data_IF_702003553150
#
_entry.id   IF_702003553150
#
_cell.length_a   1.000
_cell.length_b   1.000
_cell.length_c   1.000
_cell.angle_alpha   90.00
_cell.angle_beta   90.00
_cell.angle_gamma   90.00
#
_symmetry.space_group_name_H-M   'P 1'
#
loop_
_entity.id
_entity.type
_entity.pdbx_description
1 polymer ?
#
# COMPACT_ATOMS: atom_id res chain seq x y z
N UNK A 1 5.08 7.77 5.82
CA UNK A 1 5.69 9.41 4.60
C UNK A 1 4.70 9.35 3.55
N UNK A 2 4.64 7.98 2.66
CA UNK A 2 3.87 7.99 1.59
C UNK A 2 2.00 8.02 1.51
N UNK A 3 1.66 7.71 2.74
CA UNK A 3 0.42 7.43 2.89
C UNK A 3 -0.31 6.37 2.13
N UNK A 4 0.45 5.33 1.92
CA UNK A 4 0.23 3.87 1.52
C UNK A 4 0.29 2.64 2.56
N UNK A 5 0.32 2.85 3.62
CA UNK A 5 0.96 1.97 4.88
C UNK A 5 -0.33 2.13 5.74
N UNK A 6 -0.93 0.94 6.47
CA UNK A 6 -1.82 1.01 7.39
C UNK A 6 -3.23 -0.22 6.66
N UNK A 7 -3.05 -1.45 7.33
CA UNK A 7 -4.23 -2.10 6.84
C UNK A 7 -5.84 -1.38 6.93
N UNK A 8 -5.78 -1.08 8.01
CA UNK A 8 -7.45 -0.26 8.46
C UNK A 8 -7.25 0.41 7.61
N UNK A 9 -6.58 0.86 6.98
CA UNK A 9 -6.97 1.55 5.69
C UNK A 9 -6.90 1.55 4.64
N UNK A 10 -7.37 0.13 4.01
CA UNK A 10 -7.13 -1.42 3.34
C UNK A 10 -5.72 -1.10 3.00
N UNK A 11 -4.54 -0.51 2.85
CA UNK A 11 -3.21 -0.30 2.34
C UNK A 11 -2.61 -1.71 3.13
N UNK A 12 -1.35 -1.68 2.31
CA UNK A 12 -0.37 -2.86 3.00
C UNK A 12 0.28 -2.52 4.78
N UNK A 13 -0.67 -3.87 5.61
CA UNK A 13 0.53 -3.22 6.45
C UNK A 13 1.60 -4.09 6.62
N UNK A 14 2.61 -3.77 7.56
CA UNK A 14 4.54 -4.68 7.94
C UNK A 14 4.39 -5.89 7.54
N UNK A 15 3.55 -6.77 7.72
CA UNK A 15 3.63 -7.97 7.74
C UNK A 15 3.35 -8.00 5.91
N UNK A 16 2.48 -7.82 5.46
CA UNK A 16 2.81 -7.73 3.81
C UNK A 16 3.64 -7.11 3.12
N UNK A 17 4.45 -6.14 3.70
CA UNK A 17 5.46 -5.46 3.31
C UNK A 17 7.06 -6.39 3.69
N UNK A 18 6.84 -6.65 4.74
CA UNK A 18 7.79 -8.12 4.84
C UNK A 18 8.05 -8.64 3.99
N UNK A 19 6.86 -9.72 3.43
CA UNK A 19 6.90 -10.20 2.09
C UNK A 19 7.20 -10.24 0.87
N UNK A 20 6.81 -8.65 0.77
CA UNK A 20 7.07 -7.94 -0.52
C UNK A 20 8.95 -7.65 -0.43
N UNK A 21 9.80 -7.35 0.86
CA UNK A 21 11.10 -7.38 0.83
C UNK A 21 11.23 -8.53 0.54
N UNK A 22 11.19 -9.70 1.14
CA UNK A 22 11.54 -10.89 1.77
C UNK A 22 11.79 -11.56 0.30
N UNK A 23 10.77 -11.16 -0.84
CA UNK A 23 10.72 -11.56 -2.32
C UNK A 23 11.56 -11.20 -2.87
N UNK A 24 11.72 -9.40 -3.14
CA UNK A 24 13.20 -9.14 -3.80
C UNK A 24 14.16 -9.51 -3.12
N UNK A 25 14.65 -9.84 -2.16
CA UNK A 25 15.50 -10.23 -1.33
C UNK A 25 15.85 -11.23 -1.72
N UNK A 26 15.03 -12.52 -1.98
CA UNK A 26 14.98 -13.89 -2.32
C UNK A 26 15.88 -13.58 -3.70
N UNK A 27 15.03 -13.17 -4.73
CA UNK A 27 14.99 -12.97 -6.45
C UNK A 27 16.96 -12.30 -6.25
N UNK A 28 17.19 -11.12 -5.45
CA UNK A 28 18.29 -10.82 -5.82
C UNK A 28 19.61 -11.28 -4.99
N UNK A 29 19.45 -11.63 -3.79
CA UNK A 29 20.34 -11.93 -2.64
C UNK A 29 20.82 -13.84 -2.77
N UNK A 30 19.96 -14.20 -3.86
CA UNK A 30 19.69 -15.82 -3.96
C UNK A 30 21.99 -16.06 -4.70
N UNK A 31 22.00 -15.18 -5.91
CA UNK A 31 23.17 -15.33 -6.42
C UNK A 31 24.46 -14.71 -5.22
N UNK A 32 23.86 -13.60 -4.52
CA UNK A 32 25.38 -13.09 -3.44
C UNK A 32 25.67 -14.31 -2.32
N UNK A 33 25.81 -15.21 -2.90
CA UNK A 33 26.16 -16.03 -1.88
C UNK A 33 27.57 -16.03 -0.49
N UNK A 34 27.82 -14.51 -0.84
CA UNK A 34 29.05 -13.91 0.43
C UNK A 34 28.76 -12.77 1.10
N UNK A 35 27.04 -12.79 1.54
CA UNK A 35 26.87 -11.86 2.99
C UNK A 35 27.05 -12.78 3.69
N UNK A 36 28.22 -12.72 4.37
CA UNK A 36 28.75 -13.28 5.84
C UNK A 36 28.04 -12.81 6.68
N UNK A 37 27.93 -11.38 6.81
CA UNK A 37 28.14 -10.29 7.60
C UNK A 37 27.17 -8.76 6.94
N UNK A 38 25.94 -8.48 8.17
CA UNK A 38 25.22 -7.10 7.81
C UNK A 38 26.16 -6.10 7.51
N UNK A 39 27.33 -6.06 7.76
CA UNK A 39 28.77 -4.88 7.99
C UNK A 39 29.17 -4.78 6.54
N UNK A 40 28.89 -5.72 5.55
CA UNK A 40 29.67 -5.38 4.36
C UNK A 40 28.17 -5.18 3.06
N UNK A 41 27.48 -4.73 3.85
CA UNK A 41 25.69 -4.08 3.04
C UNK A 41 26.23 -2.66 2.41
N UNK A 42 26.32 -2.22 1.29
CA UNK A 42 26.69 -1.24 0.35
C UNK A 42 25.47 -0.43 0.48
N UNK A 43 25.62 0.58 0.62
CA UNK A 43 25.14 1.90 -0.09
C UNK A 43 24.26 1.39 -1.65
N UNK A 44 25.23 1.12 -2.27
CA UNK A 44 24.88 0.43 -3.60
C UNK A 44 23.69 -0.53 -4.32
N UNK A 45 24.09 -1.80 -2.93
CA UNK A 45 23.52 -2.88 -2.73
C UNK A 45 21.98 -2.39 -2.55
N UNK A 46 21.88 -1.64 -1.07
CA UNK A 46 20.93 -1.23 -0.01
C UNK A 46 19.64 -0.53 -1.83
N UNK A 47 20.31 0.71 -2.65
CA UNK A 47 19.68 1.12 -4.00
C UNK A 47 19.45 -0.19 -4.81
N UNK A 48 20.47 -0.88 -5.16
CA UNK A 48 19.83 -2.10 -6.19
C UNK A 48 18.64 -2.62 -5.54
N UNK A 49 18.43 -3.06 -4.37
CA UNK A 49 16.94 -3.95 -3.87
C UNK A 49 16.42 -2.76 -3.89
N UNK A 50 15.76 -1.47 -3.40
CA UNK A 50 15.01 -0.61 -3.60
C UNK A 50 15.01 -0.28 -4.68
N UNK A 51 15.10 0.13 -5.73
CA UNK A 51 14.91 0.05 -7.31
C UNK A 51 14.04 -1.32 -7.67
N UNK A 52 14.96 -2.17 -7.65
CA UNK A 52 14.26 -3.50 -7.96
C UNK A 52 12.91 -4.38 -7.58
N UNK A 53 12.65 -3.06 -6.18
CA UNK A 53 11.73 -3.59 -5.25
C UNK A 53 10.75 -2.65 -6.29
N UNK A 54 10.74 -1.38 -6.46
CA UNK A 54 9.74 -0.40 -7.26
C UNK A 54 9.59 -1.05 -8.72
N UNK A 55 10.62 -1.10 -9.34
CA UNK A 55 10.52 -1.74 -10.91
C UNK A 55 9.63 -2.95 -11.02
N UNK A 56 9.75 -4.08 -10.13
CA UNK A 56 9.14 -5.22 -10.05
C UNK A 56 7.67 -5.36 -9.89
N UNK A 57 7.19 -4.62 -8.73
CA UNK A 57 5.48 -3.99 -7.87
C UNK A 57 5.09 -3.09 -9.03
N UNK A 58 5.59 -2.15 -9.26
CA UNK A 58 4.77 -1.41 -10.11
C UNK A 58 4.84 -1.94 -11.27
N UNK A 59 4.97 -3.13 -11.78
CA UNK A 59 4.59 -3.50 -13.31
C UNK A 59 4.04 -5.03 -12.94
N UNK A 60 4.02 -5.30 -11.48
CA UNK A 60 3.56 -7.00 -11.34
C UNK A 60 1.98 -6.97 -11.50
N UNK A 61 1.71 -7.76 -12.14
CA UNK A 61 0.05 -8.26 -12.23
C UNK A 61 -0.62 -8.35 -11.65
N UNK A 62 -1.29 -7.55 -10.04
CA UNK A 62 -1.60 -7.82 -8.84
C UNK A 62 -3.58 -7.88 -9.32
N UNK A 63 -3.40 -8.09 -10.62
CA UNK A 63 -5.16 -8.01 -11.09
C UNK A 63 -5.40 -10.00 -10.93
N UNK A 64 -4.36 -10.39 -11.77
CA UNK A 64 -4.52 -12.13 -11.79
C UNK A 64 -3.32 -13.01 -11.60
N UNK A 65 -2.19 -11.93 -10.50
CA UNK A 65 -1.23 -12.72 -10.15
C UNK A 65 -1.55 -12.80 -8.78
N UNK A 66 -0.65 -13.74 -8.27
CA UNK A 66 -0.78 -13.85 -6.39
C UNK A 66 0.94 -13.93 -6.36
N UNK A 67 1.23 -13.20 -5.76
CA UNK A 67 2.83 -13.20 -4.87
C UNK A 67 2.53 -13.98 -3.89
N UNK A 68 3.89 -14.89 -3.69
CA UNK A 68 4.32 -16.26 -3.16
C UNK A 68 5.76 -16.35 -2.73
N UNK A 69 5.81 -16.48 -1.60
CA UNK A 69 7.71 -17.17 -1.34
C UNK A 69 7.72 -18.81 -1.16
N UNK A 70 6.66 -19.26 -1.61
CA UNK A 70 6.50 -21.04 -1.99
C UNK A 70 5.66 -21.18 -2.80
N UNK A 71 7.03 -21.41 -3.92
CA UNK A 71 6.57 -21.76 -5.51
C UNK A 71 6.02 -22.62 -5.74
N UNK A 72 5.67 -23.60 -4.61
CA UNK A 72 3.94 -24.81 -4.88
C UNK A 72 2.76 -24.23 -5.10
N UNK A 73 2.88 -22.89 -4.45
CA UNK A 73 1.22 -22.32 -4.23
C UNK A 73 1.02 -21.50 -5.62
N UNK A 74 1.43 -21.43 -6.31
CA UNK A 74 1.31 -20.39 -7.33
C UNK A 74 0.73 -21.48 -8.43
N UNK A 75 1.16 -22.64 -8.45
CA UNK A 75 0.55 -23.70 -9.60
C UNK A 75 -1.14 -24.18 -8.74
N UNK A 76 -1.17 -23.86 -7.62
CA UNK A 76 -2.84 -24.62 -7.12
C UNK A 76 -4.16 -23.31 -6.96
N UNK A 77 -3.55 -22.35 -6.94
CA UNK A 77 -4.33 -21.43 -7.33
C UNK A 77 -5.66 -20.92 -8.41
N UNK A 78 -5.17 -21.77 -9.13
CA UNK A 78 -6.74 -21.61 -9.87
C UNK A 78 -8.11 -23.15 -9.42
N UNK A 79 -7.57 -23.15 -8.56
CA UNK A 79 -8.83 -23.94 -7.97
C UNK A 79 -8.72 -23.16 -6.16
N UNK A 80 -8.19 -22.35 -5.75
CA UNK A 80 -8.23 -22.47 -4.52
C UNK A 80 -9.86 -21.25 -3.84
N UNK A 81 -10.36 -21.39 -2.40
CA UNK A 81 -10.91 -21.14 -2.06
C UNK A 81 -11.04 -19.23 -2.05
N UNK A 82 -12.59 -19.15 -1.92
CA UNK A 82 -12.70 -17.73 -1.43
C UNK A 82 -11.84 -17.05 -1.18
N UNK A 83 -11.20 -17.33 0.24
CA UNK A 83 -10.92 -16.58 0.84
C UNK A 83 -9.03 -16.25 0.69
N UNK A 84 -8.92 -16.91 -0.04
CA UNK A 84 -7.38 -16.64 -0.61
C UNK A 84 -7.62 -15.46 -2.17
N UNK A 85 -8.91 -15.55 -2.31
CA UNK A 85 -8.96 -14.37 -3.67
C UNK A 85 -9.80 -13.48 -3.07
N UNK A 86 -9.71 -13.51 -1.81
CA UNK A 86 -10.09 -11.75 -1.47
C UNK A 86 -9.40 -10.69 -1.28
N UNK A 87 -9.43 -9.48 -1.52
CA UNK A 87 -8.58 -8.62 -1.43
C UNK A 87 -8.41 -8.45 -2.80
N UNK A 88 -7.79 -7.14 -3.23
CA UNK A 88 -7.51 -6.51 -4.96
C UNK A 88 -6.06 -6.98 -5.00
N UNK A 89 -5.51 -6.88 -3.78
CA UNK A 89 -3.47 -7.45 -4.48
C UNK A 89 -3.79 -8.82 -3.35
N UNK A 90 -3.15 -9.52 -3.71
CA UNK A 90 -2.93 -10.95 -3.34
C UNK A 90 -1.24 -11.37 -2.93
N UNK A 91 -1.00 -11.07 -1.75
CA UNK A 91 0.35 -11.18 -1.06
C UNK A 91 -0.17 -12.32 0.03
N UNK A 92 0.46 -13.87 -0.20
CA UNK A 92 0.43 -15.04 0.33
C UNK A 92 1.33 -14.98 1.45
N UNK A 93 1.04 -15.47 2.43
CA UNK A 93 1.45 -15.96 3.60
C UNK A 93 2.74 -17.19 3.17
N UNK A 94 3.80 -17.23 3.79
CA UNK A 94 4.74 -18.33 3.52
C UNK A 94 4.77 -19.50 4.50
N UNK A 95 3.76 -19.21 5.84
CA UNK A 95 3.49 -20.12 6.66
C UNK A 95 2.00 -20.86 6.48
N UNK A 96 1.79 -22.36 6.68
CA UNK A 96 0.35 -22.76 6.90
C UNK A 96 -0.41 -22.29 7.99
N UNK A 97 -1.78 -21.69 8.04
CA UNK A 97 -2.18 -22.24 6.99
C UNK A 97 -2.27 -20.70 6.09
N UNK A 98 -2.02 -20.72 4.89
CA UNK A 98 -1.88 -19.82 4.03
C UNK A 98 -3.10 -19.14 3.88
N UNK A 99 -2.61 -17.97 4.08
CA UNK A 99 -3.62 -16.65 3.85
C UNK A 99 -3.68 -15.29 3.17
N UNK A 100 -4.47 -14.47 1.95
CA UNK A 100 -3.92 -13.24 1.88
C UNK A 100 -3.83 -12.29 2.60
N UNK A 101 -2.47 -11.94 3.53
CA UNK A 101 -1.89 -10.57 3.97
C UNK A 101 -3.01 -9.40 4.01
N UNK A 102 -2.80 -9.06 1.90
CA UNK A 102 -3.29 -8.20 1.55
C UNK A 102 -5.19 -8.03 1.48
N UNK A 103 -5.62 -8.75 2.01
CA UNK A 103 -6.90 -9.14 2.14
C UNK A 103 -8.07 -8.21 2.50
N UNK A 104 -7.22 -6.72 2.91
CA UNK A 104 -8.45 -5.87 3.24
C UNK A 104 -8.15 -4.34 2.04
N UNK A 105 -7.43 -5.16 1.25
CA UNK A 105 -7.06 -3.70 -0.18
C UNK A 105 -8.02 -3.93 -1.10
N UNK A 106 -8.67 -2.62 -1.50
CA UNK A 106 -9.62 -2.12 -2.44
C UNK A 106 -9.12 -2.43 -3.72
N UNK A 107 -10.06 -2.46 -4.36
CA UNK A 107 -9.06 -1.61 -6.12
C UNK A 107 -8.15 -0.39 -6.24
N UNK A 108 -9.37 0.64 -5.73
CA UNK A 108 -8.71 1.58 -5.39
C UNK A 108 -7.67 1.87 -4.76
N UNK A 109 -7.15 1.58 -3.78
CA UNK A 109 -6.29 1.18 -2.94
C UNK A 109 -4.80 0.82 -3.57
N UNK A 110 -5.07 -0.40 -4.25
CA UNK A 110 -4.21 -1.45 -5.13
C UNK A 110 -3.82 -0.24 -6.28
N UNK A 111 -4.70 0.62 -6.94
CA UNK A 111 -4.09 1.28 -7.53
C UNK A 111 -3.53 2.65 -7.21
N UNK A 112 -3.81 2.94 -5.99
CA UNK A 112 -2.88 3.88 -5.47
C UNK A 112 -1.39 3.43 -5.06
N UNK A 113 -1.58 2.40 -4.72
CA UNK A 113 -0.12 1.49 -4.33
C UNK A 113 0.82 1.47 -5.47
N UNK A 114 -0.07 0.98 -6.69
CA UNK A 114 0.93 0.61 -7.92
C UNK A 114 1.35 1.60 -8.50
N UNK A 115 0.63 2.93 -8.47
CA UNK A 115 1.11 4.65 -8.87
C UNK A 115 2.00 4.79 -8.42
N UNK A 116 1.94 4.58 -6.93
CA UNK A 116 3.01 5.34 -5.49
C UNK A 116 4.34 4.62 -6.08
N UNK A 117 4.43 3.48 -6.35
CA UNK A 117 5.61 2.54 -7.05
C UNK A 117 5.85 2.85 -8.07
N UNK A 118 4.84 3.33 -9.24
CA UNK A 118 5.40 3.67 -10.50
C UNK A 118 6.29 5.36 -10.79
N UNK A 119 5.77 5.82 -9.57
CA UNK A 119 6.17 7.48 -8.96
C UNK A 119 7.40 7.43 -8.47
N UNK A 120 7.82 6.33 -7.83
CA UNK A 120 9.28 6.05 -7.05
C UNK A 120 10.17 5.23 -8.08
N UNK A 121 9.58 4.80 -9.32
CA UNK A 121 10.42 4.08 -10.51
C UNK A 121 10.70 4.99 -10.95
N UNK A 122 10.20 5.90 -11.53
CA UNK A 122 10.26 6.91 -12.49
C UNK A 122 11.36 8.47 -11.97
N UNK A 123 10.98 8.48 -10.60
CA UNK A 123 11.91 9.36 -9.81
C UNK A 123 13.37 9.18 -9.58
N UNK A 124 13.57 7.55 -9.47
CA UNK A 124 14.86 6.50 -9.47
C UNK A 124 15.13 6.98 -10.99
N UNK A 125 14.58 7.07 -11.35
CA UNK A 125 15.00 6.84 -13.28
C UNK A 125 15.82 8.26 -13.78
N UNK A 126 15.13 9.28 -13.03
CA UNK A 126 15.46 11.06 -13.33
C UNK A 126 16.40 11.61 -12.56
N UNK A 127 16.56 10.49 -11.42
CA UNK A 127 17.87 11.28 -10.48
C UNK A 127 19.38 10.79 -10.79
N UNK A 128 20.10 11.87 -10.39
CA UNK A 128 21.59 10.85 -11.09
C UNK A 128 21.91 9.96 -9.90
N UNK A 129 22.30 8.75 -10.61
CA UNK A 129 22.49 7.68 -9.68
C UNK A 129 24.02 7.17 -9.55
N UNK A 130 24.94 7.88 -10.42
CA UNK A 130 26.32 7.65 -10.98
C UNK A 130 27.42 7.03 -9.74
N UNK A 131 27.50 7.78 -8.49
CA UNK A 131 28.52 7.98 -7.22
C UNK A 131 26.90 6.91 -5.93
N UNK A 132 27.91 6.59 -5.22
CA UNK A 132 27.11 6.46 -3.80
C UNK A 132 26.80 7.15 -3.29
N UNK A 133 27.01 8.43 -3.25
CA UNK A 133 26.39 9.48 -2.63
C UNK A 133 25.51 10.02 -3.36
N UNK A 134 25.52 10.08 -4.62
CA UNK A 134 24.35 10.42 -5.95
C UNK A 134 22.50 9.17 -4.99
N UNK A 135 23.25 7.66 -4.87
CA UNK A 135 22.10 6.68 -4.47
C UNK A 135 21.70 7.11 -3.42
N UNK A 136 22.63 7.52 -2.39
CA UNK A 136 22.20 7.56 -0.93
C UNK A 136 21.28 8.96 -0.63
N UNK A 137 21.82 10.33 -1.49
CA UNK A 137 20.61 11.34 -1.87
C UNK A 137 19.12 10.73 -2.74
N UNK A 138 19.12 10.05 -3.63
CA UNK A 138 18.07 9.49 -3.98
C UNK A 138 17.16 9.02 -3.09
N UNK A 139 17.41 7.67 -2.50
CA UNK A 139 16.77 7.08 -0.97
C UNK A 139 16.81 8.42 0.12
N UNK A 140 17.28 9.10 0.22
CA UNK A 140 16.49 10.37 1.12
C UNK A 140 15.37 11.02 0.71
N UNK A 141 15.64 11.17 -0.62
CA UNK A 141 14.64 11.76 -1.54
C UNK A 141 13.47 11.17 -1.60
N UNK A 142 13.30 9.56 -1.66
CA UNK A 142 12.14 8.77 -1.36
C UNK A 142 11.58 9.33 0.18
N UNK A 143 12.37 8.95 0.44
CA UNK A 143 11.82 9.20 2.31
C UNK A 143 10.83 10.55 2.78
N UNK A 144 11.36 11.72 1.77
CA UNK A 144 11.01 13.02 1.85
C UNK A 144 9.57 13.07 1.17
N UNK A 145 9.33 11.86 0.31
CA UNK A 145 8.09 12.26 -0.04
C UNK A 145 6.55 12.11 0.58
N UNK A 146 5.73 13.44 0.58
CA UNK A 146 4.82 14.07 1.15
C UNK A 146 3.60 12.43 0.29
N UNK A 147 2.61 12.40 1.47
CA UNK A 147 1.09 12.07 0.99
C UNK A 147 0.93 13.15 0.67
N UNK A 148 -0.16 12.17 -0.63
CA UNK A 148 -0.30 13.19 -1.74
C UNK A 148 -1.61 12.73 -1.63
N UNK A 149 -2.93 13.35 -0.71
CA UNK A 149 -4.10 13.32 -0.75
C UNK A 149 -4.41 14.82 -0.22
N UNK A 150 -5.72 15.10 -1.20
CA UNK A 150 -6.83 14.31 -2.05
C UNK A 150 -5.46 14.68 -3.30
N UNK A 151 -5.26 13.23 -4.32
CA UNK A 151 -5.03 13.28 -5.70
C UNK A 151 -5.62 14.27 -6.44
N UNK A 152 -5.13 14.82 -7.61
CA UNK A 152 -5.29 15.84 -8.42
C UNK A 152 -6.86 15.18 -9.24
N UNK A 153 -7.00 13.90 -9.46
CA UNK A 153 -8.18 13.66 -9.56
C UNK A 153 -9.66 13.54 -8.79
N UNK A 154 -9.32 13.64 -7.45
CA UNK A 154 -10.74 13.83 -6.25
C UNK A 154 -11.44 14.85 -6.58
N UNK A 155 -12.61 14.64 -7.13
CA UNK A 155 -13.59 15.60 -7.22
C UNK A 155 -13.89 16.34 -6.31
N UNK A 156 -14.29 15.08 -5.14
CA UNK A 156 -14.95 15.07 -3.70
C UNK A 156 -14.70 14.66 -2.65
N UNK A 157 -14.71 15.18 -1.27
CA UNK A 157 -14.06 15.02 -0.06
C UNK A 157 -15.13 15.28 0.74
N UNK A 158 -15.27 13.59 1.77
CA UNK A 158 -16.29 13.85 2.90
C UNK A 158 -15.48 14.08 4.17
N UNK A 159 -15.58 15.20 4.91
CA UNK A 159 -14.97 15.50 6.46
C UNK A 159 -16.29 14.42 7.13
N UNK A 160 -15.96 13.33 8.65
CA UNK A 160 -16.25 12.78 9.39
C UNK A 160 -15.71 13.48 10.37
N UNK A 161 -16.31 14.52 11.11
CA UNK A 161 -15.69 14.92 12.15
C UNK A 161 -15.98 14.62 13.67
N UNK A 162 -15.55 13.79 14.51
CA UNK A 162 -16.16 13.22 15.92
C UNK A 162 -15.70 14.10 16.88
N UNK A 163 -16.63 14.74 17.52
CA UNK A 163 -16.31 15.63 19.28
C UNK A 163 -16.46 14.70 20.27
N UNK A 164 -16.03 14.82 20.87
CA UNK A 164 -16.21 14.51 22.00
C UNK A 164 -16.11 15.35 23.56
N UNK A 165 -16.65 15.22 24.63
CA UNK A 165 -16.66 15.86 26.12
C UNK A 165 -15.41 15.48 26.55
N UNK A 166 -15.00 14.48 26.54
CA UNK A 166 -14.04 13.31 27.41
C UNK A 166 -12.52 13.28 25.97
N UNK A 167 -11.79 14.29 26.31
CA UNK A 167 -10.24 13.81 25.15
C UNK A 167 -9.95 12.33 24.99
N UNK A 168 -9.92 12.11 26.30
CA UNK A 168 -9.06 10.62 26.66
C UNK A 168 -10.05 9.35 25.67
N UNK A 169 -11.38 9.35 25.51
CA UNK A 169 -12.29 8.71 24.45
C UNK A 169 -12.35 8.70 23.13
N UNK A 170 -11.78 9.86 22.80
CA UNK A 170 -11.80 10.23 21.15
C UNK A 170 -10.77 9.14 20.35
N UNK A 171 -9.82 8.72 20.99
CA UNK A 171 -9.53 8.02 20.28
C UNK A 171 -9.68 6.35 19.56
N UNK A 172 -10.42 5.92 20.88
CA UNK A 172 -11.30 5.28 20.80
C UNK A 172 -12.54 5.17 20.07
N UNK A 173 -13.34 6.11 19.54
CA UNK A 173 -14.79 6.87 18.91
C UNK A 173 -13.78 6.68 17.40
N UNK A 174 -12.90 7.07 17.59
CA UNK A 174 -12.07 7.20 15.83
C UNK A 174 -11.55 5.70 15.79
N UNK A 175 -11.50 4.68 16.31
CA UNK A 175 -11.16 3.96 16.31
C UNK A 175 -12.26 2.48 15.87
N UNK A 176 -13.64 3.07 16.47
CA UNK A 176 -15.01 2.34 16.38
C UNK A 176 -15.32 3.04 15.19
N UNK A 177 -15.29 4.56 14.69
CA UNK A 177 -15.71 4.91 13.45
C UNK A 177 -14.95 4.50 11.80
N UNK A 178 -14.10 4.08 11.85
CA UNK A 178 -12.90 3.45 11.06
C UNK A 178 -13.31 2.12 11.12
N UNK A 179 -13.35 1.37 11.79
CA UNK A 179 -13.95 -0.10 11.87
C UNK A 179 -15.10 0.11 10.70
N UNK A 180 -16.37 0.61 10.89
CA UNK A 180 -17.57 0.71 10.47
C UNK A 180 -17.68 1.51 9.14
N UNK A 181 -16.61 2.60 9.29
CA UNK A 181 -16.68 3.44 7.68
C UNK A 181 -15.53 2.15 6.28
N UNK A 182 -14.92 1.02 6.82
CA UNK A 182 -14.29 0.26 6.19
C UNK A 182 -15.60 -0.57 5.07
N UNK A 183 -16.87 -0.49 6.15
CA UNK A 183 -18.07 -1.45 4.84
C UNK A 183 -18.68 -0.41 3.82
N UNK A 184 -18.97 0.80 4.50
CA UNK A 184 -19.54 1.96 3.40
C UNK A 184 -18.80 2.42 2.74
N UNK A 185 -17.38 2.18 2.84
CA UNK A 185 -16.22 2.38 1.99
C UNK A 185 -15.88 1.74 0.53
N UNK A 186 -16.40 0.49 1.47
CA UNK A 186 -16.25 -0.68 -0.09
C UNK A 186 -17.47 -1.05 -0.47
N UNK A 187 -19.13 -0.54 -0.23
CA UNK A 187 -20.23 -0.39 -1.02
C UNK A 187 -19.72 1.19 -1.78
N UNK A 188 -19.47 2.13 -0.96
CA UNK A 188 -19.00 3.04 -2.05
C UNK A 188 -18.44 2.94 -3.26
N UNK A 189 -17.57 1.80 -3.45
CA UNK A 189 -16.35 1.39 -4.58
C UNK A 189 -17.31 0.76 -5.38
N UNK A 190 -17.79 -1.07 -4.87
CA UNK A 190 -18.22 -2.15 -5.43
C UNK A 190 -19.87 -1.66 -6.00
N UNK A 191 -20.40 -0.89 -5.17
CA UNK A 191 -22.40 -0.93 -5.41
C UNK A 191 -22.02 0.79 -6.60
N UNK A 192 -21.29 1.61 -5.95
CA UNK A 192 -21.36 3.42 -6.54
C UNK A 192 -20.38 3.47 -7.99
N UNK A 193 -19.31 2.07 -8.00
CA UNK A 193 -18.04 2.60 -8.84
C UNK A 193 -17.60 3.95 -9.04
N UNK A 194 -17.46 4.33 -7.30
CA UNK A 194 -16.67 5.03 -6.70
C UNK A 194 -14.97 4.86 -6.68
N UNK A 195 -14.05 5.50 -7.40
CA UNK A 195 -12.73 5.34 -6.89
C UNK A 195 -12.68 6.48 -5.40
N UNK A 196 -11.71 5.82 -4.49
CA UNK A 196 -12.19 5.76 -3.11
C UNK A 196 -10.45 6.23 -2.45
N UNK A 197 -10.05 7.19 -2.12
CA UNK A 197 -8.60 7.71 -1.23
C UNK A 197 -9.18 8.59 0.46
N UNK A 198 -8.32 7.37 0.68
CA UNK A 198 -8.36 7.37 2.82
C UNK A 198 -7.41 8.71 2.91
N UNK A 199 -7.58 9.13 3.83
CA UNK A 199 -6.71 9.69 4.24
C UNK A 199 -6.12 9.29 5.53
N UNK A 200 -4.74 8.89 5.68
CA UNK A 200 -4.72 7.85 6.40
C UNK A 200 -4.32 8.75 8.42
N UNK A 201 -4.00 9.84 8.13
CA UNK A 201 -4.06 10.86 9.13
C UNK A 201 -5.40 11.45 9.68
N UNK A 202 -5.99 11.79 10.73
CA UNK A 202 -6.65 12.43 11.60
C UNK A 202 -6.15 13.46 11.90
N UNK A 203 -7.01 14.17 11.59
CA UNK A 203 -6.20 15.75 11.67
C UNK A 203 -7.40 16.42 13.17
N UNK A 204 -6.34 16.27 14.50
CA UNK A 204 -6.81 16.24 15.93
C UNK A 204 -7.01 17.99 16.10
N UNK A 205 -8.29 18.62 16.44
CA UNK A 205 -8.30 20.55 16.71
C UNK A 205 -8.19 19.87 18.26
N UNK A 206 -7.41 20.40 18.79
CA UNK A 206 -7.00 20.25 20.33
C UNK A 206 -7.70 21.28 21.10
N UNK A 207 -8.05 22.41 20.24
CA UNK A 207 -9.03 23.44 20.84
C UNK A 207 -10.62 23.11 20.85
N UNK A 208 -10.92 21.97 20.69
CA UNK A 208 -12.38 21.19 20.27
C UNK A 208 -12.55 20.16 20.76
N UNK A 209 -11.53 19.50 21.08
CA UNK A 209 -11.89 18.10 21.32
C UNK A 209 -12.25 17.20 20.18
N UNK A 210 -11.72 17.72 19.26
CA UNK A 210 -12.19 17.21 17.64
C UNK A 210 -11.30 16.21 16.90
N UNK A 211 -11.57 15.11 16.12
CA UNK A 211 -10.89 14.77 15.09
C UNK A 211 -11.63 14.74 13.81
N UNK A 212 -10.46 15.18 12.73
CA UNK A 212 -11.17 15.08 11.65
C UNK A 212 -10.88 13.87 10.59
N UNK A 213 -11.67 12.95 10.09
CA UNK A 213 -11.14 12.09 8.75
C UNK A 213 -11.92 12.44 8.08
N UNK A 214 -10.71 12.54 6.49
CA UNK A 214 -11.76 13.40 5.55
C UNK A 214 -10.69 11.60 4.77
N UNK A 215 -12.24 11.49 3.29
CA UNK A 215 -12.25 10.86 2.11
C UNK A 215 -12.65 11.48 1.00
N UNK A 216 -11.53 10.88 -0.07
CA UNK A 216 -11.70 11.80 -1.42
C UNK A 216 -12.61 10.63 -2.17
N UNK A 217 -13.67 10.93 -3.01
CA UNK A 217 -13.97 10.26 -3.90
C UNK A 217 -13.65 10.90 -5.15
N UNK A 218 -14.31 10.01 -6.23
CA UNK A 218 -14.04 10.14 -7.84
C UNK A 218 -14.91 9.07 -8.49
N UNK A 219 -15.42 9.49 -9.41
CA UNK A 219 -16.21 8.55 -10.21
C UNK A 219 -15.38 8.05 -11.16
N UNK A 220 -15.22 6.77 -10.80
CA UNK A 220 -14.60 5.95 -12.05
C UNK A 220 -15.25 5.73 -13.28
N UNK A 221 -15.41 6.35 -13.93
CA UNK A 221 -15.58 6.31 -15.48
C UNK A 221 -15.57 4.96 -16.26
N UNK A 222 -14.03 4.53 -15.85
CA UNK A 222 -13.49 2.99 -16.59
C UNK A 222 -14.68 2.17 -16.27
N UNK A 223 -14.71 1.90 -14.63
CA UNK A 223 -15.74 0.60 -14.72
C UNK A 223 -17.21 0.72 -14.98
N UNK A 224 -17.52 1.81 -15.51
CA UNK A 224 -18.88 2.19 -15.66
C UNK A 224 -19.04 1.93 -16.70
N UNK A 225 -17.92 1.55 -18.06
CA UNK A 225 -17.86 0.95 -19.04
C UNK A 225 -18.06 -0.36 -19.12
N UNK A 226 -17.42 -1.23 -17.99
CA UNK A 226 -17.17 -2.97 -17.98
C UNK A 226 -18.75 -3.28 -17.91
N UNK A 227 -19.76 -2.00 -16.76
CA UNK A 227 -20.76 -2.61 -16.76
C UNK A 227 -22.03 -2.14 -17.70
N UNK A 228 -21.67 -1.35 -18.83
CA UNK A 228 -23.08 -1.56 -20.19
C UNK A 228 -22.74 -2.26 -21.08
#
# INVERSE_FOLDING_TARGET
NFGIYGQVYGYLGGYSWAILCAHICHSFLTPIKSLYTIEQFSVDQLFSLVQSFFSTYSKFNWSTEALTLVPRLSKSMNNSSSILQRGSMRILSPTPPHNNSARATMASNRDLIVQSFQRIENLLETINTISSEDKFNALKRILELKVNFPIEKIQTIIECTLSTDNPNELDEWIGWMKSRLAYFINDCETKCNLFVQRNNSIEYQSSKNEGVYSIGFEIDEERLKTHR
#
